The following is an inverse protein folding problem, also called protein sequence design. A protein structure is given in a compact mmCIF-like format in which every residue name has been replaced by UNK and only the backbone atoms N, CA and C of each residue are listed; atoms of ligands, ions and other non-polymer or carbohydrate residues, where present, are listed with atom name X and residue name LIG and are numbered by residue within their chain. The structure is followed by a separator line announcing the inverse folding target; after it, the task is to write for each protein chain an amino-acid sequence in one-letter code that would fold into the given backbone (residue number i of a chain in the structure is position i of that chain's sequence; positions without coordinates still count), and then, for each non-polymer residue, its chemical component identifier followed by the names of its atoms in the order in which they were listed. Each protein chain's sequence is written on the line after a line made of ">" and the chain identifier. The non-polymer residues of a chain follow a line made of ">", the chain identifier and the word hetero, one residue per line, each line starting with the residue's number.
data_IF_343538892385
#
_entry.id   IF_343538892385
#
_cell.length_a   1.000
_cell.length_b   1.000
_cell.length_c   1.000
_cell.angle_alpha   90.00
_cell.angle_beta   90.00
_cell.angle_gamma   90.00
#
_symmetry.space_group_name_H-M   'P 1'
#
loop_
_entity.id
_entity.type
_entity.pdbx_description
1 polymer ?
#
# COMPACT_ATOMS: atom_id res chain seq x y z
N UNK A 1 -33.70 -53.09 19.58
CA UNK A 1 -32.89 -53.36 20.59
C UNK A 1 -31.79 -52.01 20.59
N UNK A 2 -31.94 -51.24 21.41
CA UNK A 2 -31.01 -50.27 21.33
C UNK A 2 -29.44 -50.48 21.84
N UNK A 3 -28.71 -49.63 20.68
CA UNK A 3 -27.27 -49.58 20.96
C UNK A 3 -26.70 -48.20 21.17
N UNK A 4 -26.40 -48.03 22.29
CA UNK A 4 -25.92 -47.25 23.36
C UNK A 4 -24.81 -46.42 22.72
N UNK A 5 -24.89 -44.67 22.06
CA UNK A 5 -23.56 -44.05 21.87
C UNK A 5 -23.74 -43.64 23.09
N UNK A 6 -22.27 -44.04 23.82
CA UNK A 6 -21.27 -43.30 24.59
C UNK A 6 -21.30 -41.92 24.84
N UNK A 7 -21.57 -40.96 25.31
CA UNK A 7 -21.11 -39.59 25.88
C UNK A 7 -20.13 -39.26 25.77
N UNK A 8 -19.27 -38.14 25.17
CA UNK A 8 -18.31 -37.27 25.86
C UNK A 8 -18.70 -35.80 26.23
N UNK A 9 -18.20 -35.59 27.13
CA UNK A 9 -19.12 -34.38 28.17
C UNK A 9 -18.10 -33.27 27.86
N UNK A 10 -18.39 -32.35 27.45
CA UNK A 10 -18.22 -30.75 27.92
C UNK A 10 -18.98 -29.93 27.27
N UNK A 11 -20.29 -29.88 27.47
CA UNK A 11 -20.95 -28.64 26.99
C UNK A 11 -21.23 -27.89 28.16
N UNK A 12 -20.50 -26.64 28.48
CA UNK A 12 -20.67 -25.79 29.19
C UNK A 12 -21.77 -24.83 28.44
N UNK A 13 -22.84 -24.79 28.94
CA UNK A 13 -24.09 -23.86 28.56
C UNK A 13 -23.45 -22.58 28.63
N UNK A 14 -23.47 -21.24 27.72
CA UNK A 14 -23.44 -19.70 27.80
C UNK A 14 -24.32 -19.66 27.37
N UNK A 15 -25.58 -19.00 28.54
CA UNK A 15 -26.21 -18.16 28.18
C UNK A 15 -26.49 -16.67 27.74
N UNK A 16 -27.24 -16.61 27.17
CA UNK A 16 -26.87 -15.32 25.73
C UNK A 16 -26.46 -13.97 26.21
N UNK A 17 -25.26 -13.47 25.73
CA UNK A 17 -24.44 -12.60 25.15
C UNK A 17 -24.72 -11.57 24.11
N UNK A 18 -25.49 -10.50 24.02
CA UNK A 18 -25.69 -9.67 22.32
C UNK A 18 -23.80 -9.93 21.60
N UNK A 19 -24.20 -9.46 20.31
CA UNK A 19 -22.93 -9.77 19.64
C UNK A 19 -21.73 -9.27 19.38
N UNK A 20 -22.16 -7.59 20.35
CA UNK A 20 -21.09 -6.64 19.88
C UNK A 20 -20.39 -6.04 21.50
N UNK A 21 -20.00 -7.00 22.01
CA UNK A 21 -18.73 -7.04 23.31
C UNK A 21 -17.48 -7.42 22.58
N UNK A 22 -16.93 -6.08 21.93
CA UNK A 22 -15.27 -6.05 21.77
C UNK A 22 -14.73 -6.51 22.94
N UNK A 23 -14.12 -7.60 22.88
CA UNK A 23 -13.00 -7.83 23.87
C UNK A 23 -12.43 -6.87 24.59
N UNK A 24 -12.40 -6.63 25.31
CA UNK A 24 -11.40 -5.32 26.09
C UNK A 24 -10.84 -6.02 26.96
N UNK A 25 -9.45 -7.06 26.42
CA UNK A 25 -7.91 -6.95 27.37
C UNK A 25 -6.80 -7.05 26.70
N UNK A 26 -5.72 -6.91 27.47
CA UNK A 26 -3.98 -6.94 26.98
C UNK A 26 -3.29 -7.79 26.90
N UNK A 27 -2.12 -8.57 25.91
CA UNK A 27 -1.10 -8.73 25.82
C UNK A 27 -1.31 -9.97 24.43
N UNK A 28 0.10 -9.18 23.70
CA UNK A 28 0.54 -9.53 22.58
C UNK A 28 -0.43 -10.05 21.05
N UNK A 29 -1.27 -9.39 20.23
CA UNK A 29 -1.65 -10.59 19.31
C UNK A 29 -0.23 -10.48 18.58
N UNK A 30 -0.11 -12.02 18.29
CA UNK A 30 0.92 -12.65 17.38
C UNK A 30 1.03 -11.75 16.31
N UNK A 31 2.64 -11.37 16.24
CA UNK A 31 2.52 -10.46 15.06
C UNK A 31 3.03 -10.61 14.25
N UNK A 32 2.40 -10.93 12.90
CA UNK A 32 3.17 -11.49 11.95
C UNK A 32 4.46 -11.02 11.41
N UNK A 33 5.10 -12.02 10.87
CA UNK A 33 6.41 -11.89 10.54
C UNK A 33 6.62 -11.37 9.44
N UNK A 34 7.89 -10.84 9.28
CA UNK A 34 7.83 -9.69 8.04
C UNK A 34 8.65 -10.56 7.31
N UNK A 35 8.05 -11.12 6.18
CA UNK A 35 8.58 -12.12 5.20
C UNK A 35 10.10 -11.21 4.15
N UNK A 36 10.58 -12.00 4.07
CA UNK A 36 11.71 -11.56 3.27
C UNK A 36 11.35 -11.64 1.72
N UNK A 37 10.08 -12.27 1.31
CA UNK A 37 9.62 -12.53 -0.13
C UNK A 37 8.98 -11.20 -0.03
N UNK A 38 8.33 -10.24 0.42
CA UNK A 38 7.70 -8.84 0.71
C UNK A 38 8.84 -8.06 1.09
N UNK A 39 10.19 -8.32 1.07
CA UNK A 39 11.13 -7.13 1.37
C UNK A 39 11.85 -6.08 -0.06
N UNK A 40 10.97 -4.86 0.30
CA UNK A 40 11.91 -3.86 -1.05
C UNK A 40 10.58 -3.94 -2.14
N UNK A 41 9.22 -4.06 -1.27
CA UNK A 41 8.12 -4.13 -2.53
C UNK A 41 7.45 -2.88 -2.29
N UNK A 42 7.45 -2.57 -0.81
CA UNK A 42 6.55 -1.80 -0.25
C UNK A 42 7.37 -0.38 0.20
N UNK A 43 7.16 1.05 -0.16
CA UNK A 43 7.91 2.07 0.61
C UNK A 43 6.71 3.26 1.54
N UNK A 44 7.27 3.80 2.06
CA UNK A 44 6.97 5.15 2.17
C UNK A 44 6.97 6.21 1.53
N UNK A 45 6.26 7.09 0.73
CA UNK A 45 7.50 8.35 0.29
C UNK A 45 7.91 8.98 0.78
N UNK A 46 8.50 10.13 0.31
CA UNK A 46 9.62 10.91 0.24
C UNK A 46 9.05 12.04 1.43
N UNK A 47 10.14 12.33 2.16
CA UNK A 47 9.39 13.28 3.27
C UNK A 47 10.45 14.56 2.82
N UNK A 48 9.55 15.44 2.54
CA UNK A 48 10.11 16.93 1.93
C UNK A 48 10.50 17.86 3.52
N UNK A 49 9.62 17.82 3.92
CA UNK A 49 9.58 18.56 5.43
C UNK A 49 10.56 20.20 5.05
N UNK A 50 9.56 21.30 4.47
CA UNK A 50 9.12 22.54 4.29
C UNK A 50 8.52 22.71 3.63
N UNK A 51 7.98 23.87 3.69
CA UNK A 51 6.80 24.38 2.23
C UNK A 51 7.20 25.26 1.21
N UNK A 52 8.29 25.46 1.59
CA UNK A 52 9.22 26.34 0.23
C UNK A 52 9.89 25.41 -0.92
N UNK A 53 10.10 24.26 -0.80
CA UNK A 53 10.25 23.22 -1.76
C UNK A 53 8.76 23.26 -2.72
N UNK A 54 7.47 23.37 -1.93
CA UNK A 54 6.41 23.22 -2.97
C UNK A 54 6.35 24.48 -3.32
N UNK A 55 5.60 24.29 -4.50
CA UNK A 55 5.20 24.91 -6.08
C UNK A 55 3.56 24.82 -6.29
N UNK A 56 3.01 26.14 -6.82
CA UNK A 56 1.85 25.81 -7.92
C UNK A 56 2.14 25.39 -9.39
N UNK A 57 1.48 24.96 -9.74
CA UNK A 57 1.44 24.12 -11.49
C UNK A 57 2.08 25.31 -12.14
N UNK A 58 1.66 26.39 -12.05
CA UNK A 58 1.34 28.04 -12.99
C UNK A 58 3.10 28.10 -12.79
N UNK A 59 3.67 28.48 -11.15
CA UNK A 59 5.05 29.01 -10.88
C UNK A 59 6.16 27.47 -11.45
N UNK A 60 5.51 26.41 -11.20
CA UNK A 60 6.80 25.71 -11.56
C UNK A 60 7.13 25.39 -13.63
N UNK A 61 5.76 25.91 -14.20
CA UNK A 61 5.68 26.38 -15.95
C UNK A 61 6.34 27.42 -16.08
N UNK A 62 6.19 28.50 -15.22
CA UNK A 62 6.69 29.67 -15.52
C UNK A 62 8.41 29.43 -15.12
N UNK A 63 8.78 28.98 -14.07
CA UNK A 63 10.52 28.37 -14.07
C UNK A 63 10.93 27.65 -15.25
N UNK A 64 10.09 26.70 -15.64
CA UNK A 64 10.85 25.79 -16.76
C UNK A 64 10.43 26.93 -18.11
N UNK A 65 9.65 27.58 -18.12
CA UNK A 65 9.80 28.13 -19.05
C UNK A 65 10.85 29.31 -19.32
N UNK A 66 11.67 29.80 -18.30
CA UNK A 66 12.52 30.35 -18.61
C UNK A 66 14.12 29.77 -18.26
N UNK A 67 14.12 28.66 -17.85
CA UNK A 67 15.32 28.07 -17.66
C UNK A 67 14.03 26.12 -17.93
N UNK A 68 14.57 25.70 -19.32
CA UNK A 68 13.97 24.35 -19.84
C UNK A 68 14.91 23.45 -18.12
N UNK A 69 16.09 23.74 -18.39
CA UNK A 69 16.84 22.27 -17.37
C UNK A 69 16.36 22.45 -15.95
N UNK A 70 15.54 23.17 -15.26
CA UNK A 70 14.74 23.49 -14.41
C UNK A 70 13.80 22.06 -14.05
N UNK A 71 13.13 21.25 -15.60
CA UNK A 71 12.50 20.08 -15.39
C UNK A 71 13.42 18.89 -14.80
N UNK A 72 14.69 18.85 -14.48
CA UNK A 72 15.53 18.06 -13.84
C UNK A 72 15.16 18.19 -12.13
N UNK A 73 15.04 19.11 -11.96
CA UNK A 73 14.42 19.71 -10.68
C UNK A 73 13.12 19.83 -9.30
N UNK A 74 12.23 20.06 -10.91
CA UNK A 74 10.97 20.08 -10.71
C UNK A 74 10.13 19.24 -10.97
N UNK A 75 9.56 18.75 -10.33
CA UNK A 75 8.50 17.22 -10.39
C UNK A 75 6.92 17.86 -10.17
N UNK A 76 5.97 16.93 -10.80
CA UNK A 76 4.65 16.80 -10.08
C UNK A 76 4.69 16.30 -8.31
N UNK A 77 4.07 16.54 -7.89
CA UNK A 77 4.30 16.27 -6.07
C UNK A 77 2.73 15.30 -5.74
N UNK A 78 2.45 13.99 -5.80
CA UNK A 78 1.36 13.40 -5.15
C UNK A 78 0.98 13.50 -3.42
N UNK A 79 0.34 13.72 -3.23
CA UNK A 79 -0.34 13.82 -1.89
C UNK A 79 -1.54 13.06 -1.93
N UNK A 80 -1.67 11.94 -0.39
CA UNK A 80 -3.15 11.66 0.10
C UNK A 80 -4.50 12.57 -0.60
N UNK A 81 -4.01 13.57 -0.47
CA UNK A 81 -6.34 14.12 -1.01
C UNK A 81 -5.69 14.16 -2.31
N UNK A 82 -4.42 14.48 -2.91
CA UNK A 82 -4.69 14.47 -4.40
C UNK A 82 -5.27 12.84 -5.03
N UNK A 83 -4.70 12.16 -4.24
CA UNK A 83 -4.77 10.73 -4.72
C UNK A 83 -6.38 10.29 -4.15
N UNK A 84 -7.06 10.69 -3.02
CA UNK A 84 -8.26 10.03 -2.77
C UNK A 84 -9.69 11.17 -3.77
N UNK A 85 -9.20 12.32 -3.33
CA UNK A 85 -10.31 13.04 -4.19
C UNK A 85 -10.70 13.93 -5.24
N UNK A 86 -9.50 13.75 -6.01
CA UNK A 86 -9.47 13.92 -8.11
C UNK A 86 -9.71 12.50 -8.69
N UNK A 87 -10.68 12.85 -9.62
CA UNK A 87 -11.21 11.85 -10.44
C UNK A 87 -10.05 11.25 -11.15
N UNK A 88 -9.10 12.09 -11.30
CA UNK A 88 -8.01 11.54 -11.84
C UNK A 88 -6.61 11.22 -11.11
N UNK A 89 -7.01 11.16 -9.99
CA UNK A 89 -5.87 11.06 -9.28
C UNK A 89 -4.76 12.06 -9.35
N UNK A 90 -4.39 12.62 -9.86
CA UNK A 90 -3.24 13.77 -10.43
C UNK A 90 -2.62 14.62 -9.56
N UNK A 91 -1.16 15.20 -9.21
CA UNK A 91 -0.69 15.56 -8.52
C UNK A 91 -1.71 17.33 -8.29
N UNK A 92 -1.86 17.85 -7.21
CA UNK A 92 -2.29 19.64 -7.21
C UNK A 92 -1.57 20.38 -7.40
N UNK A 93 -0.11 19.79 -6.64
CA UNK A 93 1.21 20.58 -7.03
C UNK A 93 1.93 20.12 -7.87
N UNK A 94 3.12 20.80 -7.44
CA UNK A 94 4.80 20.38 -8.07
C UNK A 94 5.28 20.73 -6.64
N UNK A 95 6.64 20.19 -6.79
CA UNK A 95 8.20 20.23 -5.97
C UNK A 95 9.12 20.51 -6.34
N UNK A 96 10.75 21.32 -5.73
CA UNK A 96 11.68 21.22 -5.82
C UNK A 96 12.32 20.03 -5.29
N UNK A 97 13.04 18.80 -6.02
CA UNK A 97 13.39 18.08 -5.81
C UNK A 97 15.00 17.62 -6.53
N UNK A 98 16.16 18.27 -5.20
CA UNK A 98 17.74 18.00 -5.93
C UNK A 98 18.17 16.86 -5.65
N UNK A 99 17.28 15.79 -5.46
CA UNK A 99 17.69 14.45 -4.80
C UNK A 99 18.53 14.69 -4.00
N UNK A 100 19.60 13.68 -4.09
CA UNK A 100 20.70 13.58 -3.16
C UNK A 100 22.26 14.32 -3.62
N UNK A 101 22.11 15.36 -4.64
CA UNK A 101 23.14 15.96 -5.24
C UNK A 101 23.72 17.19 -3.80
N UNK A 102 24.83 17.46 -4.23
CA UNK A 102 25.98 18.37 -3.66
C UNK A 102 25.47 19.55 -3.61
N UNK A 103 25.47 20.84 -2.77
CA UNK A 103 25.06 21.77 -2.93
C UNK A 103 25.99 22.61 -3.98
N UNK A 104 26.65 22.65 -4.17
CA UNK A 104 27.49 23.34 -5.81
C UNK A 104 26.23 22.80 -6.83
N UNK A 105 26.03 21.67 -7.12
CA UNK A 105 25.14 21.07 -8.65
C UNK A 105 24.06 21.69 -8.18
N UNK A 106 23.30 21.28 -7.11
CA UNK A 106 22.04 22.39 -6.72
C UNK A 106 21.29 23.79 -6.84
N UNK A 107 22.89 24.66 -6.90
CA UNK A 107 23.66 25.64 -7.00
C UNK A 107 23.39 25.96 -8.47
N UNK A 108 23.58 25.52 -9.22
CA UNK A 108 23.25 25.43 -10.61
C UNK A 108 22.21 25.72 -11.04
N UNK A 109 21.00 25.31 -10.48
CA UNK A 109 19.40 25.93 -10.81
C UNK A 109 19.02 27.04 -9.65
N UNK A 110 19.91 28.32 -10.52
CA UNK A 110 20.11 30.07 -9.55
C UNK A 110 18.66 30.13 -9.17
N UNK A 111 17.66 30.50 -9.98
CA UNK A 111 15.79 30.49 -9.52
C UNK A 111 15.59 29.75 -8.11
N UNK A 112 15.79 28.70 -8.29
CA UNK A 112 15.13 27.44 -7.92
C UNK A 112 15.57 27.15 -6.57
N UNK A 113 17.06 26.83 -6.21
CA UNK A 113 18.23 26.99 -5.53
C UNK A 113 17.54 28.24 -4.97
N UNK A 114 17.46 29.66 -4.99
CA UNK A 114 17.47 30.85 -4.41
C UNK A 114 16.06 30.76 -3.56
N UNK A 115 14.94 30.07 -4.49
CA UNK A 115 13.62 30.02 -3.15
C UNK A 115 14.04 28.94 -1.95
N UNK A 116 14.70 27.80 -2.10
CA UNK A 116 14.67 27.17 -1.01
C UNK A 116 15.59 27.64 -0.20
N UNK A 117 16.95 28.63 -0.67
CA UNK A 117 17.45 29.22 0.28
C UNK A 117 16.61 30.13 1.09
N UNK A 118 15.93 30.81 0.54
CA UNK A 118 15.24 31.87 1.20
C UNK A 118 14.13 31.87 2.27
N UNK A 119 13.51 30.30 1.66
CA UNK A 119 12.21 29.73 2.16
C UNK A 119 12.03 28.24 2.83
N UNK A 120 13.02 27.78 2.76
CA UNK A 120 13.53 26.54 3.55
C UNK A 120 14.79 26.59 4.53
N UNK A 121 15.88 27.46 4.22
CA UNK A 121 17.32 27.10 4.83
C UNK A 121 16.92 27.64 6.43
N UNK A 122 16.27 28.68 6.37
CA UNK A 122 16.17 29.55 8.17
C UNK A 122 15.59 28.36 9.35
N UNK A 123 14.63 28.50 8.51
CA UNK A 123 13.87 26.57 9.23
C UNK A 123 14.47 25.51 9.53
N UNK A 124 15.29 25.07 8.87
CA UNK A 124 16.36 23.63 9.33
C UNK A 124 17.68 24.29 9.82
N UNK A 125 18.19 25.16 10.02
CA UNK A 125 18.91 25.64 10.57
C UNK A 125 18.46 25.51 11.91
N UNK A 126 17.45 25.94 12.22
CA UNK A 126 16.27 25.67 13.81
C UNK A 126 16.19 24.34 14.52
N UNK A 127 16.70 23.27 13.18
CA UNK A 127 16.35 22.10 13.30
C UNK A 127 17.38 21.06 14.31
N UNK A 128 16.94 20.56 14.74
CA UNK A 128 17.90 19.86 16.32
C UNK A 128 18.93 18.74 15.48
N UNK A 129 17.96 18.15 14.31
CA UNK A 129 18.99 17.20 13.45
C UNK A 129 20.16 17.58 12.93
N UNK A 130 21.41 16.83 12.96
CA UNK A 130 22.39 17.31 12.33
C UNK A 130 22.20 17.86 10.56
N UNK A 131 22.03 16.22 10.19
CA UNK A 131 21.70 16.34 8.88
C UNK A 131 20.78 16.93 8.21
N UNK A 132 19.71 17.46 8.96
CA UNK A 132 18.93 18.56 7.84
C UNK A 132 19.37 20.42 8.00
N UNK A 133 20.02 20.25 8.97
CA UNK A 133 20.57 21.49 8.76
C UNK A 133 22.04 21.71 7.75
N UNK A 134 22.95 20.57 8.00
CA UNK A 134 24.14 20.53 6.78
C UNK A 134 23.25 20.30 5.62
N UNK A 135 22.36 19.55 4.97
CA UNK A 135 21.79 19.29 3.98
C UNK A 135 20.50 19.95 3.86
N UNK A 136 20.01 21.30 4.15
CA UNK A 136 18.72 22.15 4.06
C UNK A 136 18.05 22.30 2.84
N UNK A 137 18.81 21.84 1.51
CA UNK A 137 18.70 22.16 0.33
C UNK A 137 17.79 20.40 0.30
N UNK A 138 18.37 19.83 0.58
CA UNK A 138 17.22 18.16 0.24
C UNK A 138 16.19 17.91 1.04
N UNK A 139 15.71 17.01 0.99
CA UNK A 139 13.97 16.23 2.15
C UNK A 139 14.70 15.80 3.18
N UNK A 140 14.06 15.90 3.97
CA UNK A 140 14.08 15.40 5.42
C UNK A 140 14.34 13.63 5.02
N UNK A 141 13.72 12.99 4.28
CA UNK A 141 13.59 11.33 3.91
C UNK A 141 13.87 11.42 2.04
N UNK A 142 14.92 11.04 1.48
CA UNK A 142 14.69 10.78 0.25
C UNK A 142 14.44 9.48 -0.57
N UNK A 143 13.98 7.99 0.07
CA UNK A 143 13.87 7.58 -0.36
C UNK A 143 14.35 6.59 -1.57
N UNK A 144 16.48 6.47 -1.36
CA UNK A 144 16.70 6.27 -2.48
C UNK A 144 16.43 4.36 -2.86
N UNK A 145 15.99 4.11 -2.10
CA UNK A 145 15.48 2.13 -2.20
C UNK A 145 14.11 2.02 -2.83
N UNK A 146 13.29 3.12 -2.27
CA UNK A 146 12.26 3.16 -3.25
C UNK A 146 12.08 4.16 -4.54
N UNK A 147 13.22 4.68 -5.20
CA UNK A 147 13.53 5.43 -6.14
C UNK A 147 14.02 4.42 -7.30
N UNK A 148 14.93 3.40 -6.47
CA UNK A 148 15.54 2.33 -7.06
C UNK A 148 14.41 1.30 -7.86
N UNK A 149 13.36 0.62 -6.67
CA UNK A 149 12.70 -0.55 -6.79
C UNK A 149 11.87 0.09 -8.06
N UNK A 150 11.32 1.59 -8.25
CA UNK A 150 10.41 1.91 -9.36
C UNK A 150 11.13 2.49 -10.42
N UNK A 151 12.21 2.05 -10.20
CA UNK A 151 12.97 2.89 -11.81
C UNK A 151 12.73 1.60 -13.05
N UNK A 152 12.67 2.35 -14.22
CA UNK A 152 12.15 1.26 -15.38
C UNK A 152 10.32 1.19 -15.39
N UNK A 153 9.78 1.49 -14.39
CA UNK A 153 8.41 1.38 -14.40
C UNK A 153 7.92 2.65 -14.68
N UNK A 154 6.70 2.42 -15.93
CA UNK A 154 5.83 3.57 -16.19
C UNK A 154 4.94 3.93 -15.14
N UNK A 155 4.15 3.31 -14.42
CA UNK A 155 3.11 3.23 -13.20
C UNK A 155 4.05 2.57 -12.25
N UNK A 156 2.80 2.68 -10.52
CA UNK A 156 3.18 2.00 -9.87
C UNK A 156 1.80 2.28 -9.17
N UNK A 157 1.46 0.92 -7.99
CA UNK A 157 0.28 1.14 -7.04
C UNK A 157 0.76 1.96 -6.13
N UNK A 158 -0.15 2.56 -5.56
CA UNK A 158 -0.52 3.86 -4.68
C UNK A 158 -1.25 3.55 -3.59
N UNK A 159 -1.23 3.87 -1.67
CA UNK A 159 -2.70 3.95 -1.21
C UNK A 159 -1.76 5.45 -0.41
N UNK A 160 -3.18 5.90 0.08
CA UNK A 160 -3.02 7.10 0.86
C UNK A 160 -2.69 6.06 2.25
N UNK A 161 -1.44 6.35 3.04
CA UNK A 161 -1.75 5.73 4.13
C UNK A 161 -2.00 6.08 5.75
N UNK A 162 -2.93 7.22 5.66
CA UNK A 162 -3.93 7.75 6.62
C UNK A 162 -5.34 7.92 5.64
N UNK A 163 -6.13 7.09 5.48
CA UNK A 163 -7.43 6.57 4.60
C UNK A 163 -8.32 5.91 5.35
N UNK A 164 -9.79 6.47 5.24
CA UNK A 164 -11.03 5.25 5.37
C UNK A 164 -10.93 4.39 4.20
N UNK A 165 -10.54 4.39 2.82
CA UNK A 165 -10.58 3.56 1.96
C UNK A 165 -9.86 2.80 2.04
N UNK A 166 -8.43 3.49 1.97
CA UNK A 166 -7.26 2.08 1.90
C UNK A 166 -7.06 1.48 0.55
N UNK A 167 -7.69 2.46 -0.77
CA UNK A 167 -7.81 1.49 -2.03
C UNK A 167 -6.66 1.60 -2.96
N UNK A 168 -5.76 0.65 -3.78
CA UNK A 168 -4.76 1.17 -4.51
C UNK A 168 -4.99 1.97 -5.45
N UNK A 169 -4.65 2.15 -6.24
CA UNK A 169 -4.42 2.74 -7.49
C UNK A 169 -3.66 3.12 -7.91
N UNK A 170 -3.19 2.37 -9.18
CA UNK A 170 -1.81 2.96 -10.20
C UNK A 170 -2.10 4.17 -10.66
N UNK A 171 -1.06 4.63 -10.84
CA UNK A 171 -0.73 6.43 -10.91
C UNK A 171 0.74 6.01 -11.98
N UNK A 172 1.11 7.25 -12.56
CA UNK A 172 2.59 7.08 -13.17
C UNK A 172 3.53 6.97 -12.06
N UNK A 173 4.72 6.66 -12.70
CA UNK A 173 6.06 7.15 -12.19
C UNK A 173 6.98 8.76 -13.00
N UNK A 174 7.46 9.05 -12.32
CA UNK A 174 8.71 10.48 -12.80
C UNK A 174 7.49 11.65 -11.97
N UNK A 175 6.99 11.35 -10.48
CA UNK A 175 6.91 12.00 -10.22
C UNK A 175 7.25 11.70 -8.40
N UNK A 176 7.06 13.14 -7.36
CA UNK A 176 7.47 12.31 -6.32
C UNK A 176 6.21 11.99 -5.27
N UNK A 177 6.39 11.27 -5.15
CA UNK A 177 5.21 10.52 -3.86
C UNK A 177 5.46 11.06 -2.54
N UNK A 178 4.53 11.98 -1.72
CA UNK A 178 4.23 12.31 -0.75
C UNK A 178 4.82 11.03 0.66
N UNK A 179 5.46 11.46 1.64
CA UNK A 179 5.46 10.72 2.64
C UNK A 179 3.88 9.77 3.25
N UNK A 180 3.05 10.75 3.28
CA UNK A 180 1.40 10.23 3.60
C UNK A 180 1.18 9.02 2.32
N UNK A 181 1.74 8.41 1.93
CA UNK A 181 1.57 7.44 0.31
C UNK A 181 2.31 6.38 0.54
N UNK A 182 1.90 5.25 0.58
CA UNK A 182 2.20 3.67 0.57
C UNK A 182 2.80 3.55 -0.90
N UNK A 183 4.14 3.27 -1.52
CA UNK A 183 4.40 3.25 -2.81
C UNK A 183 4.59 1.82 -3.17
N UNK A 184 4.20 0.70 -3.76
CA UNK A 184 4.42 -0.80 -4.31
C UNK A 184 4.82 -0.53 -5.65
N UNK A 185 6.34 -1.06 -5.46
CA UNK A 185 7.09 -1.45 -6.58
C UNK A 185 6.38 -2.76 -7.69
N UNK A 186 5.25 -2.65 -7.95
CA UNK A 186 4.48 -3.48 -9.05
C UNK A 186 3.35 -2.38 -9.56
N UNK A 187 3.27 -3.48 -11.22
CA UNK A 187 2.47 -2.97 -12.01
C UNK A 187 0.93 -3.64 -12.15
N UNK A 188 1.48 -5.03 -11.72
CA UNK A 188 0.49 -6.23 -11.70
C UNK A 188 -0.62 -5.61 -11.42
N UNK A 189 -2.05 -6.16 -12.39
CA UNK A 189 -3.36 -6.20 -12.04
C UNK A 189 -3.63 -7.12 -11.07
N UNK A 190 -3.02 -8.36 -11.07
CA UNK A 190 -3.44 -9.39 -9.97
C UNK A 190 -2.67 -8.61 -8.57
N UNK A 191 -2.11 -7.68 -8.35
CA UNK A 191 -1.81 -7.29 -7.59
C UNK A 191 -2.33 -5.83 -6.54
N UNK A 192 -2.88 -5.35 -7.91
CA UNK A 192 -4.13 -3.96 -7.81
C UNK A 192 -5.41 -5.24 -7.00
N UNK A 193 -5.54 -6.39 -7.77
CA UNK A 193 -6.76 -7.11 -7.38
C UNK A 193 -6.79 -7.17 -5.63
N UNK A 194 -5.83 -7.97 -5.57
CA UNK A 194 -4.73 -8.17 -4.01
C UNK A 194 -5.23 -7.31 -2.97
N UNK A 195 -4.71 -6.16 -3.49
CA UNK A 195 -4.62 -4.98 -2.17
C UNK A 195 -5.86 -4.33 -2.31
N UNK A 196 -7.01 -4.31 -3.19
CA UNK A 196 -8.28 -3.85 -3.23
C UNK A 196 -9.27 -4.82 -2.81
N UNK A 197 -8.64 -6.45 -2.23
CA UNK A 197 -10.02 -7.12 -1.50
C UNK A 197 -9.89 -6.78 -0.23
N UNK A 198 -11.43 -7.93 0.33
CA UNK A 198 -11.88 -8.17 1.15
C UNK A 198 -10.79 -8.47 2.32
N UNK A 199 -9.84 -9.47 1.66
CA UNK A 199 -9.14 -10.00 2.29
C UNK A 199 -7.92 -9.07 2.59
N UNK A 200 -7.53 -8.82 1.92
CA UNK A 200 -6.78 -7.79 2.17
C UNK A 200 -6.85 -6.48 3.03
N UNK A 201 -7.78 -6.02 2.92
CA UNK A 201 -8.91 -4.79 4.06
C UNK A 201 -8.90 -5.59 5.24
N UNK A 202 -9.39 -6.83 5.39
CA UNK A 202 -9.54 -7.83 6.89
C UNK A 202 -7.79 -7.79 7.42
N UNK A 203 -6.83 -8.10 6.36
CA UNK A 203 -5.48 -8.25 7.23
C UNK A 203 -5.41 -6.77 7.76
N UNK A 204 -5.46 -5.46 6.99
CA UNK A 204 -5.21 -4.39 7.35
C UNK A 204 -6.03 -3.69 8.61
N UNK A 205 -7.13 -4.17 8.66
CA UNK A 205 -8.00 -4.03 9.93
C UNK A 205 -7.33 -4.44 11.04
N UNK A 206 -6.84 -5.90 10.78
CA UNK A 206 -6.21 -6.71 12.28
C UNK A 206 -4.92 -5.81 12.34
N UNK A 207 -4.52 -5.63 11.63
CA UNK A 207 -2.68 -5.16 11.54
C UNK A 207 -2.12 -3.85 12.38
N UNK A 208 -3.43 -2.61 11.19
CA UNK A 208 -2.84 -1.71 11.13
C UNK A 208 -3.28 -0.50 12.59
N UNK A 209 -2.89 0.66 13.01
CA UNK A 209 -3.30 1.28 13.62
C UNK A 209 -4.27 2.02 13.40
N UNK A 210 -5.25 3.29 14.09
CA UNK A 210 -5.93 4.42 13.57
C UNK A 210 -5.41 5.61 14.28
N UNK A 211 -5.57 6.44 13.44
CA UNK A 211 -5.44 8.17 13.65
C UNK A 211 -7.20 8.97 13.20
N UNK A 212 -7.28 9.55 14.34
CA UNK A 212 -8.79 9.92 14.40
C UNK A 212 -9.82 9.48 13.73
N UNK A 213 -9.62 8.63 13.96
CA UNK A 213 -10.68 7.44 13.34
C UNK A 213 -10.47 6.45 11.73
N UNK A 214 -9.52 6.95 11.16
CA UNK A 214 -8.93 6.60 10.03
C UNK A 214 -7.79 5.55 10.01
N UNK A 215 -7.98 4.41 8.87
CA UNK A 215 -6.91 3.14 9.10
C UNK A 215 -5.40 3.97 8.68
N UNK A 216 -4.34 3.53 9.89
CA UNK A 216 -3.00 4.03 9.44
C UNK A 216 -2.54 2.93 9.18
N UNK A 217 -2.74 2.53 7.82
CA UNK A 217 -1.30 1.88 7.30
C UNK A 217 -0.01 1.88 7.18
N UNK A 218 0.73 1.03 7.59
CA UNK A 218 2.30 1.07 7.36
C UNK A 218 2.60 -0.13 6.85
N UNK A 219 3.07 0.03 5.44
CA UNK A 219 3.76 -1.45 5.28
C UNK A 219 4.52 -2.28 5.84
N UNK A 220 5.20 -1.44 6.54
CA UNK A 220 5.93 -3.13 7.67
C UNK A 220 5.31 -3.68 8.45
N UNK A 221 4.17 -3.79 8.68
CA UNK A 221 2.75 -3.91 9.67
C UNK A 221 1.82 -4.56 8.40
N UNK A 222 1.51 -4.21 7.64
CA UNK A 222 0.34 -5.08 6.45
C UNK A 222 1.29 -5.59 5.42
N UNK A 223 2.12 -5.15 4.37
CA UNK A 223 2.16 -5.48 3.27
C UNK A 223 3.38 -6.39 3.78
N UNK A 224 4.57 -5.75 4.84
CA UNK A 224 5.67 -6.94 4.82
C UNK A 224 5.26 -8.66 5.25
N UNK A 225 4.19 -8.31 6.55
CA UNK A 225 3.55 -9.52 6.74
C UNK A 225 2.32 -10.20 6.27
N UNK A 226 1.66 -9.69 4.93
CA UNK A 226 1.12 -10.62 3.93
C UNK A 226 1.63 -11.35 2.80
N UNK A 227 1.26 -12.90 3.24
CA UNK A 227 1.70 -13.87 2.54
C UNK A 227 0.84 -13.83 1.18
N UNK A 228 1.71 -13.04 0.17
CA UNK A 228 1.45 -13.38 -1.17
C UNK A 228 1.06 -14.42 -1.51
N UNK A 229 -0.47 -14.89 -2.22
CA UNK A 229 -0.75 -15.60 -3.07
C UNK A 229 -0.03 -15.60 -4.36
N UNK A 230 -0.05 -16.70 -5.21
CA UNK A 230 0.14 -16.87 -6.40
C UNK A 230 -0.45 -16.12 -7.25
N UNK A 231 0.18 -15.74 -8.76
CA UNK A 231 -0.80 -14.96 -9.31
C UNK A 231 -0.99 -15.37 -10.22
N UNK A 232 -2.63 -15.72 -10.71
CA UNK A 232 -3.19 -16.47 -11.62
C UNK A 232 -4.12 -15.36 -12.41
N UNK A 233 -4.76 -15.67 -13.58
CA UNK A 233 -5.13 -15.47 -14.74
C UNK A 233 -6.64 -14.74 -14.18
N UNK A 234 -7.35 -15.45 -13.80
CA UNK A 234 -8.63 -15.20 -12.58
C UNK A 234 -8.16 -13.56 -11.58
N UNK A 235 -7.60 -13.36 -11.12
CA UNK A 235 -6.85 -11.93 -10.49
C UNK A 235 -6.31 -11.28 -11.13
N UNK A 236 -5.64 -11.66 -12.31
CA UNK A 236 -5.31 -10.23 -12.88
C UNK A 236 -6.93 -10.28 -13.84
N UNK A 237 -7.50 -10.79 -14.42
CA UNK A 237 -8.69 -10.31 -14.78
C UNK A 237 -9.86 -9.65 -13.96
N UNK A 238 -9.76 -10.00 -12.82
CA UNK A 238 -10.90 -9.40 -11.54
C UNK A 238 -9.96 -8.35 -11.79
N UNK A 239 -8.34 -8.30 -11.41
CA UNK A 239 -7.89 -6.42 -11.20
C UNK A 239 -8.48 -5.79 -12.26
N UNK A 240 -8.09 -5.99 -13.50
CA UNK A 240 -8.05 -5.56 -14.46
C UNK A 240 -9.54 -4.91 -14.92
N UNK A 241 -10.22 -5.55 -14.73
CA UNK A 241 -11.92 -4.98 -14.45
C UNK A 241 -12.00 -4.17 -13.72
N UNK A 242 -11.92 -4.36 -12.24
CA UNK A 242 -12.08 -3.76 -11.11
C UNK A 242 -11.44 -2.27 -11.56
N UNK A 243 -10.15 -2.04 -11.75
CA UNK A 243 -9.44 -0.65 -12.39
C UNK A 243 -10.11 -0.30 -13.67
N UNK A 244 -10.29 -0.57 -14.60
CA UNK A 244 -11.15 0.17 -15.47
C UNK A 244 -12.68 0.32 -15.32
N UNK A 245 -13.25 -0.17 -14.58
CA UNK A 245 -14.66 0.10 -14.59
C UNK A 245 -14.76 0.96 -13.21
N UNK A 246 -13.55 1.40 -12.33
CA UNK A 246 -13.55 1.96 -11.08
C UNK A 246 -13.22 3.59 -11.81
N UNK A 247 -12.19 3.94 -13.12
CA UNK A 247 -11.91 5.14 -13.34
C UNK A 247 -12.90 5.06 -14.38
N UNK A 248 -13.64 4.39 -14.84
CA UNK A 248 -14.24 4.82 -15.67
C UNK A 248 -15.97 5.76 -14.96
N UNK A 249 -15.83 5.41 -13.63
CA UNK A 249 -16.75 5.53 -12.76
C UNK A 249 -16.36 7.37 -12.52
N UNK A 250 -15.26 6.74 -11.79
CA UNK A 250 -14.95 7.85 -11.03
C UNK A 250 -14.88 9.40 -12.07
N UNK A 251 -15.08 9.10 -13.32
CA UNK A 251 -14.51 10.63 -14.31
C UNK A 251 -16.00 10.51 -14.57
N UNK A 252 -16.90 9.93 -15.20
CA UNK A 252 -17.94 10.10 -15.16
C UNK A 252 -19.29 10.84 -14.04
N UNK A 253 -19.17 10.43 -13.13
CA UNK A 253 -19.30 10.82 -11.82
C UNK A 253 -18.67 11.83 -11.14
N UNK A 254 -17.61 12.07 -11.87
CA UNK A 254 -16.32 13.18 -11.08
C UNK A 254 -16.13 13.85 -9.90
N UNK A 255 -15.78 11.78 -9.22
CA UNK A 255 -15.66 11.60 -7.87
C UNK A 255 -14.28 11.09 -7.69
N UNK A 256 -13.33 11.43 -7.02
CA UNK A 256 -12.34 10.63 -6.27
C UNK A 256 -12.77 9.45 -5.65
N UNK A 257 -11.94 8.62 -5.08
CA UNK A 257 -11.46 7.36 -4.16
C UNK A 257 -12.78 7.34 -2.98
N UNK A 258 -12.68 8.55 -2.17
CA UNK A 258 -13.22 8.56 -1.04
C UNK A 258 -14.70 9.20 -1.57
N UNK A 259 -15.38 10.04 -2.42
CA UNK A 259 -16.30 10.44 -2.71
C UNK A 259 -17.55 9.09 -3.18
N UNK A 260 -16.38 8.23 -4.48
CA UNK A 260 -16.80 6.97 -4.76
C UNK A 260 -17.10 5.61 -3.59
N UNK A 261 -16.00 5.57 -3.05
CA UNK A 261 -16.63 4.70 -1.91
C UNK A 261 -17.26 4.79 -0.38
N UNK A 262 -17.60 6.06 -0.76
CA UNK A 262 -18.78 6.93 0.01
C UNK A 262 -20.40 5.86 -0.17
N UNK A 263 -20.23 5.97 -1.70
CA UNK A 263 -21.26 5.81 -2.28
C UNK A 263 -21.17 4.17 -2.72
N UNK A 264 -20.39 3.21 -2.82
CA UNK A 264 -20.18 1.73 -2.62
C UNK A 264 -20.62 1.43 -1.29
N UNK A 265 -20.45 2.18 -0.34
CA UNK A 265 -21.21 1.54 0.97
C UNK A 265 -22.75 1.63 1.09
N UNK A 266 -22.74 2.70 0.50
CA UNK A 266 -24.30 2.93 0.86
C UNK A 266 -24.92 2.27 0.66
N UNK A 267 -25.94 1.38 1.56
CA UNK A 267 -26.95 0.16 0.81
C UNK A 267 -28.27 1.00 -0.10
N UNK A 268 -28.38 2.30 0.50
CA UNK A 268 -29.43 2.38 -0.67
C UNK A 268 -29.32 3.09 -2.11
N UNK A 269 -27.67 3.11 -2.25
CA UNK A 269 -27.75 3.38 -3.62
C UNK A 269 -28.07 2.17 -4.50
N UNK A 270 -28.82 2.10 -5.62
CA UNK A 270 -28.79 0.97 -6.61
C UNK A 270 -28.73 1.24 -7.73
N UNK A 271 -27.82 2.48 -8.02
CA UNK A 271 -27.17 3.20 -9.13
C UNK A 271 -27.03 1.56 -9.94
N UNK A 272 -27.46 1.37 -11.10
CA UNK A 272 -26.26 0.30 -12.19
C UNK A 272 -24.77 0.24 -11.86
N UNK A 273 -23.98 1.50 -12.71
CA UNK A 273 -22.48 1.32 -12.38
C UNK A 273 -22.33 1.13 -11.21
N UNK A 274 -23.07 1.87 -9.67
CA UNK A 274 -22.66 1.11 -8.18
C UNK A 274 -22.30 -0.08 -8.54
N UNK A 275 -23.46 -0.54 -8.53
CA UNK A 275 -23.79 -2.42 -8.35
C UNK A 275 -22.91 -2.69 -9.33
N UNK A 276 -22.48 -2.65 -10.36
CA UNK A 276 -21.38 -3.74 -11.41
C UNK A 276 -20.20 -3.64 -10.84
N UNK A 277 -20.07 -2.20 -10.10
CA UNK A 277 -18.98 -1.93 -9.17
C UNK A 277 -18.77 -2.58 -7.68
N UNK A 278 -20.14 -3.09 -6.79
CA UNK A 278 -20.01 -4.01 -6.39
C UNK A 278 -19.47 -5.41 -6.83
N UNK A 279 -20.01 -5.99 -7.70
CA UNK A 279 -19.96 -6.57 -8.25
C UNK A 279 -18.52 -7.16 -8.85
N UNK A 280 -18.17 -5.95 -9.63
CA UNK A 280 -16.34 -5.92 -9.85
C UNK A 280 -15.40 -6.67 -8.36
N UNK A 281 -15.78 -5.64 -7.75
CA UNK A 281 -15.22 -6.13 -5.52
C UNK A 281 -15.57 -7.28 -5.48
N UNK A 282 -16.73 -8.26 -5.77
CA UNK A 282 -17.23 -9.84 -5.23
C UNK A 282 -16.43 -10.50 -6.59
N UNK A 283 -15.92 -10.19 -7.44
CA UNK A 283 -15.13 -10.92 -8.38
C UNK A 283 -13.67 -10.75 -7.90
N UNK A 284 -13.21 -10.08 -7.92
CA UNK A 284 -11.79 -9.84 -6.91
C UNK A 284 -11.55 -10.59 -5.85
N UNK A 285 -12.55 -10.72 -4.60
CA UNK A 285 -12.85 -11.10 -3.40
C UNK A 285 -12.78 -13.04 -3.60
N UNK A 286 -13.40 -12.81 -4.74
CA UNK A 286 -13.48 -14.86 -5.19
C UNK A 286 -11.99 -14.88 -5.89
N UNK A 287 -11.60 -14.13 -6.78
CA UNK A 287 -10.64 -14.42 -7.23
C UNK A 287 -9.47 -14.30 -6.41
N UNK A 288 -9.37 -13.88 -5.33
CA UNK A 288 -8.02 -13.62 -4.66
C UNK A 288 -8.33 -14.57 -3.68
N UNK A 289 -9.37 -15.05 -3.07
CA UNK A 289 -10.00 -16.27 -2.36
C UNK A 289 -9.53 -17.53 -3.09
N UNK A 290 -9.93 -17.75 -4.23
CA UNK A 290 -9.47 -18.72 -4.96
C UNK A 290 -7.47 -19.37 -5.43
N UNK A 291 -6.77 -18.01 -4.90
CA UNK A 291 -5.58 -17.37 -5.58
C UNK A 291 -4.83 -18.27 -4.33
N UNK A 292 -5.65 -17.98 -2.87
CA UNK A 292 -5.07 -18.94 -1.53
C UNK A 292 -5.63 -20.07 -1.37
N UNK A 293 -6.30 -20.84 -2.18
CA UNK A 293 -6.86 -22.15 -2.50
C UNK A 293 -7.38 -22.44 -1.52
N UNK A 294 -8.44 -21.40 -0.78
CA UNK A 294 -9.44 -21.48 -0.01
C UNK A 294 -10.90 -21.28 -0.54
N UNK A 295 -11.11 -22.31 -1.24
CA UNK A 295 -12.82 -22.80 -2.19
C UNK A 295 -13.85 -23.07 -1.23
N UNK A 296 -13.59 -23.35 0.66
CA UNK A 296 -14.88 -23.84 1.06
C UNK A 296 -15.16 -22.64 1.88
N UNK A 297 -14.63 -20.84 1.30
CA UNK A 297 -15.03 -20.28 2.32
C UNK A 297 -16.19 -19.70 1.33
N UNK A 298 -17.78 -19.54 2.20
CA UNK A 298 -18.69 -18.72 1.62
C UNK A 298 -18.29 -16.92 2.22
N UNK A 299 -18.50 -16.04 0.85
CA UNK A 299 -17.58 -14.92 1.22
C UNK A 299 -19.61 -13.98 1.46
N UNK A 300 -20.01 -14.45 1.43
CA UNK A 300 -21.18 -13.38 2.28
C UNK A 300 -21.24 -11.43 1.79
N UNK A 301 -21.23 -11.33 1.00
CA UNK A 301 -21.14 -10.24 0.64
C UNK A 301 -22.03 -8.93 0.84
N UNK A 302 -22.41 -8.67 1.68
CA UNK A 302 -23.59 -7.57 2.11
C UNK A 302 -22.85 -6.08 2.94
N UNK A 303 -24.09 -5.82 3.88
CA UNK A 303 -23.48 -4.42 4.43
C UNK A 303 -23.37 -4.42 5.57
N UNK A 304 -22.16 -4.42 6.37
CA UNK A 304 -21.88 -4.37 7.58
C UNK A 304 -21.49 -3.63 8.55
N UNK A 305 -21.81 -3.43 9.97
CA UNK A 305 -21.17 -2.24 10.45
C UNK A 305 -19.90 -2.48 10.70
N UNK A 306 -19.08 -1.10 10.81
CA UNK A 306 -17.25 -1.18 10.97
C UNK A 306 -16.98 -0.14 11.59
N UNK A 307 -16.24 0.30 12.14
CA UNK A 307 -15.28 1.02 12.80
C UNK A 307 -15.30 2.36 12.04
N UNK A 308 -15.26 2.11 10.75
CA UNK A 308 -15.66 3.90 9.91
C UNK A 308 -17.07 3.51 9.26
N UNK A 309 -18.28 2.75 9.94
CA UNK A 309 -19.96 3.16 9.50
C UNK A 309 -19.71 1.55 8.85
N UNK A 310 -20.79 1.69 8.13
CA UNK A 310 -21.68 0.91 7.09
C UNK A 310 -20.64 0.45 6.21
N UNK A 311 -20.28 -0.22 5.62
CA UNK A 311 -19.34 -0.54 4.32
C UNK A 311 -19.96 -2.35 3.55
N UNK A 312 -20.00 -2.04 2.62
CA UNK A 312 -20.30 -3.09 1.57
C UNK A 312 -18.51 -3.69 1.75
N UNK A 313 -18.62 -4.99 2.19
CA UNK A 313 -17.88 -6.18 2.24
C UNK A 313 -17.91 -7.42 2.49
N UNK A 314 -17.22 -8.47 2.33
CA UNK A 314 -17.44 -9.61 3.41
C UNK A 314 -17.61 -10.11 4.06
N UNK A 315 -18.22 -10.85 4.39
CA UNK A 315 -19.13 -10.97 6.25
C UNK A 315 -18.19 -11.06 7.18
N UNK A 316 -18.06 -10.82 8.42
CA UNK A 316 -16.92 -9.94 9.43
C UNK A 316 -16.41 -11.92 9.78
N UNK A 317 -17.35 -12.68 9.99
CA UNK A 317 -17.05 -13.86 10.07
C UNK A 317 -15.80 -14.73 9.16
N UNK A 318 -16.26 -14.78 7.95
CA UNK A 318 -15.72 -15.00 7.07
C UNK A 318 -13.93 -14.13 6.52
N UNK A 319 -14.03 -12.59 7.08
CA UNK A 319 -13.37 -11.71 7.66
C UNK A 319 -12.20 -12.08 8.71
N UNK A 320 -12.95 -12.97 9.78
CA UNK A 320 -11.59 -13.41 10.73
C UNK A 320 -11.02 -14.66 10.72
N UNK A 321 -11.90 -15.26 9.84
CA UNK A 321 -11.52 -16.84 9.19
C UNK A 321 -10.17 -16.52 8.62
N UNK A 322 -10.24 -15.45 7.54
CA UNK A 322 -9.23 -15.21 6.82
C UNK A 322 -8.07 -14.32 7.60
N UNK A 323 -8.05 -14.22 8.53
CA UNK A 323 -7.05 -13.07 8.81
C UNK A 323 -6.40 -14.45 9.74
N UNK A 324 -7.04 -15.34 10.04
CA UNK A 324 -6.43 -16.52 10.82
C UNK A 324 -5.64 -17.48 10.05
N UNK A 325 -6.31 -18.20 8.86
CA UNK A 325 -5.60 -18.54 8.09
C UNK A 325 -4.47 -17.84 7.49
N UNK A 326 -4.33 -15.98 7.10
CA UNK A 326 -2.88 -15.59 6.71
C UNK A 326 -2.49 -15.80 8.03
N UNK A 327 -2.42 -15.48 9.28
CA UNK A 327 -1.38 -15.36 10.14
C UNK A 327 -0.66 -16.95 10.05
N UNK A 328 -1.89 -17.95 10.16
CA UNK A 328 -0.84 -19.41 9.92
C UNK A 328 0.16 -19.32 8.34
N UNK A 329 -0.49 -19.22 7.59
CA UNK A 329 0.31 -19.06 6.10
C UNK A 329 2.28 -18.34 6.61
N UNK A 330 1.64 -16.85 7.47
CA UNK A 330 2.80 -16.26 7.52
C UNK A 330 3.52 -16.78 8.37
N UNK A 331 3.27 -17.66 9.70
CA UNK A 331 4.17 -18.08 10.08
C UNK A 331 4.81 -19.16 9.52
N UNK A 332 4.02 -20.28 8.99
CA UNK A 332 5.02 -21.49 7.88
C UNK A 332 5.74 -20.56 6.92
N UNK A 333 5.41 -20.11 6.37
CA UNK A 333 6.41 -19.27 5.15
C UNK A 333 7.64 -18.53 6.40
N UNK A 334 7.15 -17.61 7.02
CA UNK A 334 8.66 -17.12 7.93
C UNK A 334 9.72 -18.21 8.51
N UNK A 335 8.63 -19.52 8.94
CA UNK A 335 9.86 -20.63 9.36
C UNK A 335 10.75 -20.99 7.89
N UNK A 336 9.72 -21.12 6.78
CA UNK A 336 10.58 -21.75 5.60
C UNK A 336 11.64 -20.47 5.09
N UNK A 337 11.29 -19.52 5.59
CA UNK A 337 12.41 -18.76 4.94
C UNK A 337 13.38 -18.06 5.92
N UNK A 338 13.56 -18.71 7.19
CA UNK A 338 14.52 -18.33 8.18
C UNK A 338 15.14 -19.65 8.62
N UNK A 339 14.58 -20.86 7.58
CA UNK A 339 15.19 -21.90 7.62
C UNK A 339 16.69 -21.98 6.99
N UNK A 340 18.01 -22.43 7.45
CA UNK A 340 19.22 -22.73 7.99
C UNK A 340 19.68 -23.37 5.97
N UNK A 341 18.61 -24.19 5.89
CA UNK A 341 18.98 -25.36 4.89
C UNK A 341 18.84 -24.60 3.41
N UNK A 342 18.11 -23.44 3.56
CA UNK A 342 18.34 -22.10 2.52
C UNK A 342 19.47 -21.82 2.17
N UNK A 343 20.38 -21.47 3.20
CA UNK A 343 21.01 -20.48 2.87
C UNK A 343 22.68 -21.46 2.47
N UNK A 344 22.52 -22.87 3.08
CA UNK A 344 23.74 -23.78 2.26
C UNK A 344 23.01 -23.71 0.56
N UNK A 345 21.94 -23.71 -0.17
CA UNK A 345 21.41 -23.58 -1.64
C UNK A 345 22.37 -22.30 -1.87
N UNK A 346 22.63 -21.65 -1.83
CA UNK A 346 22.71 -19.88 -1.78
C UNK A 346 24.66 -20.63 -1.61
N UNK A 347 25.16 -20.89 -0.72
CA UNK A 347 26.57 -20.82 -0.79
C UNK A 347 27.39 -22.11 -1.53
N UNK A 348 26.32 -23.24 -1.75
CA UNK A 348 26.87 -24.23 -2.70
C UNK A 348 26.67 -23.87 -4.22
N UNK A 349 25.96 -23.06 -4.50
CA UNK A 349 26.14 -22.74 -6.18
C UNK A 349 27.27 -21.38 -6.06
N UNK A 350 27.71 -20.80 -5.24
CA UNK A 350 28.63 -20.02 -5.09
C UNK A 350 29.66 -20.44 -5.17
N UNK A 351 30.05 -21.72 -4.70
CA UNK A 351 31.52 -22.64 -4.34
C UNK A 351 31.78 -23.71 -6.00
N UNK A 352 30.61 -23.60 -6.38
CA UNK A 352 30.24 -24.31 -7.90
C UNK A 352 30.26 -23.55 -8.68
N UNK A 353 29.94 -22.45 -8.92
CA UNK A 353 30.71 -21.05 -9.55
C UNK A 353 32.24 -20.98 -9.94
N UNK A 354 32.91 -20.91 -8.83
CA UNK A 354 34.24 -20.68 -8.51
C UNK A 354 34.89 -22.09 -8.73
N UNK A 355 34.78 -23.18 -8.77
CA UNK A 355 35.33 -24.05 -9.27
C UNK A 355 35.08 -24.57 -10.94
N UNK A 356 34.06 -23.69 -11.40
CA UNK A 356 34.45 -24.06 -12.78
C UNK A 356 35.49 -22.89 -13.50
N UNK A 357 35.93 -21.99 -13.07
CA UNK A 357 36.37 -20.81 -13.50
C UNK A 357 37.94 -21.34 -12.99
N UNK A 358 38.24 -22.25 -12.31
CA UNK A 358 39.97 -22.44 -11.82
C UNK A 358 40.63 -23.27 -12.70
N UNK A 359 40.05 -23.80 -13.93
CA UNK A 359 40.93 -24.85 -14.32
C UNK A 359 40.76 -25.11 -16.02
N UNK A 360 41.43 -23.38 -16.18
CA UNK A 360 42.19 -23.52 -17.72
C UNK A 360 43.48 -22.84 -17.73
N UNK A 361 44.56 -24.08 -17.39
CA UNK A 361 45.70 -23.91 -17.49
C UNK A 361 46.40 -25.21 -18.20
N UNK A 362 46.36 -25.10 -19.13
CA UNK A 362 47.74 -25.71 -20.43
C UNK A 362 47.67 -25.16 -21.58
#
# INVERSE_FOLDING_TARGET
>A
MHLIVRSVPWLIDFGGIHPWIVRTRPLGKPAGNRLVANKGKSFQGSNVLGKGFVLTPEHAADLIQRDPRNKDVLFPYLNGEDLNSRPDCSASRWVINFHDWSEERARSYPEVFSRVERDVKPERLKNNRKVYRDHWWQYAEKRPAMINAIRGLDRVLVVALVSRTVMPVTVPTGQVFSHMLGVFASTGLAHSALLGSGIHYAWTIARASSLKGDIRYTPSDVYETLPLPPVTIRTETAGRALDGLRREIMTERRLGLTGLYKIIHNSRDSSNDIQALRDAHRKVDEATTDAYGWFDLELDHGFYETRQGPRFLISPATGGEMVDRLLELNHAQYKAESSPYRIQGCAVEKMTQRAMEGDVLF
#
